data_IF_307074735425
#
_entry.id   IF_307074735425
#
_cell.length_a   1.000
_cell.length_b   1.000
_cell.length_c   1.000
_cell.angle_alpha   90.00
_cell.angle_beta   90.00
_cell.angle_gamma   90.00
#
_symmetry.space_group_name_H-M   'P 1'
#
loop_
_entity.id
_entity.type
_entity.pdbx_description
1 polymer ?
#
# COMPACT_ATOMS: atom_id res chain seq x y z
N UNK A 1 10.99 -13.47 -16.37
CA UNK A 1 12.67 -13.67 -16.43
C UNK A 1 12.95 -13.61 -15.25
N UNK A 2 14.12 -14.91 -15.00
CA UNK A 2 13.91 -15.27 -14.13
C UNK A 2 14.50 -14.48 -12.79
N UNK A 3 15.02 -13.38 -13.61
CA UNK A 3 15.84 -12.18 -12.68
C UNK A 3 15.13 -11.05 -12.00
N UNK A 4 13.88 -11.08 -12.16
CA UNK A 4 13.31 -10.27 -11.00
C UNK A 4 12.99 -10.04 -9.54
N UNK A 5 14.23 -9.65 -8.80
CA UNK A 5 14.11 -9.37 -7.48
C UNK A 5 13.04 -8.99 -6.80
N UNK A 6 11.54 -9.33 -7.50
CA UNK A 6 10.67 -8.89 -6.87
C UNK A 6 9.36 -9.51 -7.58
N UNK A 7 7.65 -8.72 -6.88
CA UNK A 7 6.71 -9.25 -7.24
C UNK A 7 5.73 -7.94 -7.37
N UNK A 8 4.46 -8.28 -8.73
CA UNK A 8 3.86 -7.06 -8.71
C UNK A 8 2.85 -7.45 -7.48
N UNK A 9 2.65 -6.56 -7.01
CA UNK A 9 1.73 -7.04 -5.42
C UNK A 9 0.26 -6.11 -5.81
N UNK A 10 -0.79 -6.64 -5.96
CA UNK A 10 -2.35 -6.38 -5.82
C UNK A 10 -2.87 -6.39 -4.77
N UNK A 11 -3.00 -4.79 -4.57
CA UNK A 11 -3.95 -4.60 -2.69
C UNK A 11 -4.65 -3.57 -3.27
N UNK A 12 -6.14 -3.13 -2.55
CA UNK A 12 -7.01 -2.51 -2.77
C UNK A 12 -7.09 -1.96 -0.96
N UNK A 13 -6.99 -0.37 -1.23
CA UNK A 13 -7.15 0.54 0.33
C UNK A 13 -8.66 0.62 -0.17
N UNK A 14 -9.39 0.00 1.33
CA UNK A 14 -10.75 0.51 1.45
C UNK A 14 -10.81 1.07 2.91
N UNK A 15 -11.81 2.25 2.65
CA UNK A 15 -12.15 3.26 3.87
C UNK A 15 -13.25 3.28 4.14
N UNK A 16 -13.71 3.24 5.23
CA UNK A 16 -15.17 2.82 5.62
C UNK A 16 -15.45 4.60 6.60
N UNK A 17 -16.26 5.24 5.83
CA UNK A 17 -16.63 6.28 6.49
C UNK A 17 -18.27 6.68 6.81
N UNK A 18 -18.54 6.95 7.92
CA UNK A 18 -19.95 7.02 7.72
C UNK A 18 -20.72 8.83 7.37
N UNK A 19 -19.59 9.55 6.89
CA UNK A 19 -19.48 10.97 6.25
C UNK A 19 -19.07 10.51 4.77
N UNK A 20 -19.94 10.97 3.79
CA UNK A 20 -19.52 11.29 2.15
C UNK A 20 -18.78 12.25 2.16
N UNK A 21 -17.69 11.88 1.15
CA UNK A 21 -16.63 13.24 1.01
C UNK A 21 -15.20 12.85 1.84
N UNK A 22 -15.10 11.72 2.36
CA UNK A 22 -13.78 11.76 2.84
C UNK A 22 -12.56 11.17 1.39
N UNK A 23 -11.73 11.67 2.03
CA UNK A 23 -10.40 11.37 0.77
C UNK A 23 -9.33 10.40 1.36
N UNK A 24 -8.64 9.31 0.35
CA UNK A 24 -8.31 8.23 0.70
C UNK A 24 -6.55 8.74 -0.20
N UNK A 25 -5.67 9.27 0.58
CA UNK A 25 -4.44 9.48 0.04
C UNK A 25 -3.04 8.37 0.06
N UNK A 26 -2.64 8.36 -0.49
CA UNK A 26 -1.39 7.60 -0.26
C UNK A 26 -0.44 8.40 0.13
N UNK A 27 0.44 8.48 1.11
CA UNK A 27 1.28 8.85 1.62
C UNK A 27 2.96 8.49 1.47
N UNK A 28 2.90 7.43 1.59
CA UNK A 28 4.36 6.31 1.26
C UNK A 28 4.17 5.31 0.47
N UNK A 29 4.82 4.48 0.55
CA UNK A 29 5.17 3.42 -0.18
C UNK A 29 5.01 3.44 -1.93
N UNK A 30 4.10 1.72 -2.39
CA UNK A 30 3.98 1.38 -4.02
C UNK A 30 2.42 1.73 -3.99
N UNK A 31 1.55 2.19 -4.84
CA UNK A 31 0.40 1.89 -5.16
C UNK A 31 0.08 0.00 -5.24
N UNK A 32 -1.40 -0.17 -5.37
CA UNK A 32 -1.74 -1.79 -5.49
C UNK A 32 -1.49 -1.30 -6.82
N UNK A 33 -0.67 -2.92 -7.84
CA UNK A 33 -0.30 -3.52 -8.83
C UNK A 33 0.95 -2.60 -9.22
N UNK A 34 1.88 -2.29 -8.70
CA UNK A 34 3.26 -1.61 -8.24
C UNK A 34 3.93 -3.38 -8.57
N UNK A 35 5.48 -2.99 -9.14
CA UNK A 35 6.45 -3.72 -8.60
C UNK A 35 7.09 -3.38 -7.21
N UNK A 36 7.17 -4.59 -6.40
CA UNK A 36 7.23 -4.47 -5.36
C UNK A 36 8.75 -5.10 -5.87
N UNK A 37 9.75 -4.38 -5.01
CA UNK A 37 11.17 -5.11 -5.08
C UNK A 37 11.23 -5.98 -4.04
N UNK A 38 12.27 -7.67 -3.75
CA UNK A 38 12.49 -7.62 -2.60
C UNK A 38 12.81 -7.06 -1.54
N UNK A 39 12.25 -7.82 -0.24
CA UNK A 39 12.48 -6.96 0.71
C UNK A 39 11.12 -6.10 1.11
N UNK A 40 11.17 -4.96 2.18
CA UNK A 40 10.08 -5.07 2.92
C UNK A 40 9.33 -3.15 2.89
N UNK A 41 8.66 -2.99 2.01
CA UNK A 41 7.73 -1.81 1.92
C UNK A 41 6.72 -1.44 2.74
N UNK A 42 6.96 -0.27 3.37
CA UNK A 42 5.96 -0.10 4.34
C UNK A 42 5.28 1.11 3.58
N UNK A 43 3.63 0.32 2.93
CA UNK A 43 2.87 1.79 2.71
C UNK A 43 1.94 2.40 3.59
N UNK A 44 1.69 4.03 3.45
CA UNK A 44 1.70 4.69 4.64
C UNK A 44 -0.07 5.27 3.99
N UNK A 45 -1.32 5.56 4.39
CA UNK A 45 -2.06 5.99 3.80
C UNK A 45 -2.70 6.96 4.75
N UNK A 46 -3.37 8.32 5.12
CA UNK A 46 -4.29 9.31 5.18
C UNK A 46 -5.45 9.45 4.46
N UNK A 47 -6.20 8.85 5.49
CA UNK A 47 -7.92 9.40 5.31
C UNK A 47 -8.00 10.51 5.81
N UNK A 48 -8.68 11.59 5.40
CA UNK A 48 -9.20 13.01 5.49
C UNK A 48 -10.61 12.89 5.12
N UNK A 49 -11.45 13.36 6.58
CA UNK A 49 -12.79 13.16 6.42
C UNK A 49 -13.32 14.64 5.90
N UNK A 50 -14.40 14.64 5.84
CA UNK A 50 -15.28 16.25 4.79
C UNK A 50 -15.27 16.86 6.13
N UNK A 51 -15.03 16.79 7.29
CA UNK A 51 -14.80 17.91 8.61
C UNK A 51 -13.23 18.13 8.68
N UNK A 52 -12.35 17.62 7.76
CA UNK A 52 -10.88 17.94 8.07
C UNK A 52 -10.39 16.95 8.71
N UNK A 53 -10.47 16.09 9.67
CA UNK A 53 -9.93 14.78 10.47
C UNK A 53 -9.29 14.12 9.72
N UNK A 54 -8.24 13.68 10.22
CA UNK A 54 -7.64 12.60 9.32
C UNK A 54 -7.32 12.19 10.55
N UNK A 55 -7.15 10.46 9.39
CA UNK A 55 -6.51 8.91 10.20
C UNK A 55 -5.50 8.79 9.35
N UNK A 56 -3.97 8.38 10.03
CA UNK A 56 -3.31 7.17 9.04
C UNK A 56 -3.67 6.00 9.92
N UNK A 57 -2.95 5.39 7.98
CA UNK A 57 -2.77 3.75 8.54
C UNK A 57 -1.71 3.86 7.76
N UNK A 58 -1.12 2.25 8.05
CA UNK A 58 0.04 1.80 7.10
C UNK A 58 0.51 0.02 7.44
N UNK A 59 0.28 -0.18 6.46
CA UNK A 59 0.97 -1.77 6.57
C UNK A 59 2.46 -1.95 5.61
N UNK A 60 2.34 -2.90 5.90
CA UNK A 60 4.30 -3.18 5.06
C UNK A 60 3.47 -4.92 4.18
N UNK A 61 4.34 -4.54 3.15
CA UNK A 61 4.60 -5.62 1.83
C UNK A 61 6.04 -6.11 2.05
N UNK A 62 6.19 -7.29 2.10
CA UNK A 62 7.29 -8.08 2.06
C UNK A 62 7.03 -8.87 0.76
N UNK A 63 8.01 -8.78 0.27
CA UNK A 63 8.15 -9.95 -1.32
C UNK A 63 9.73 -10.80 -0.74
N UNK A 64 9.55 -11.65 -0.59
CA UNK A 64 10.46 -13.14 -0.67
C UNK A 64 10.96 -13.62 -1.37
N UNK A 65 12.19 -13.90 -1.54
CA UNK A 65 12.68 -14.61 -2.77
C UNK A 65 12.13 -16.33 -2.69
N UNK A 66 11.35 -16.97 -3.34
CA UNK A 66 10.97 -18.02 -3.14
C UNK A 66 12.05 -19.17 -4.48
N UNK A 67 13.17 -18.59 -4.96
CA UNK A 67 13.64 -19.34 -5.58
C UNK A 67 14.83 -20.37 -4.93
N UNK A 68 14.56 -21.83 -5.26
CA UNK A 68 15.85 -22.63 -4.29
C UNK A 68 16.89 -22.38 -5.23
N UNK A 69 17.94 -22.94 -4.36
CA UNK A 69 19.52 -22.51 -4.57
C UNK A 69 19.86 -23.43 -5.79
#
# INVERSE_FOLDING_TARGET
DLDQCGAIVNYAMGYGDNCPGASLDQTAGLAGGSFFALGTTTNSFRVTDAVGRDASCSFTVTVEDGQAP
#
